data_IF_648745381358
#
_entry.id   IF_648745381358
#
_cell.length_a   1.000
_cell.length_b   1.000
_cell.length_c   1.000
_cell.angle_alpha   90.00
_cell.angle_beta   90.00
_cell.angle_gamma   90.00
#
_symmetry.space_group_name_H-M   'P 1'
#
loop_
_entity.id
_entity.type
_entity.pdbx_description
1 polymer ?
#
# COMPACT_ATOMS: atom_id res chain seq x y z
N UNK A 1 -14.77 7.49 -14.76
CA UNK A 1 -14.37 6.59 -15.02
C UNK A 1 -13.33 6.20 -16.68
N UNK A 2 -12.27 6.31 -16.55
CA UNK A 2 -11.40 6.01 -17.79
C UNK A 2 -11.41 4.93 -18.18
N UNK A 3 -11.04 4.98 -19.55
CA UNK A 3 -11.70 3.19 -20.18
C UNK A 3 -10.22 2.14 -20.25
N UNK A 4 -10.38 1.28 -19.72
CA UNK A 4 -9.11 0.75 -19.53
C UNK A 4 -8.63 -0.26 -20.66
N UNK A 5 -8.02 -0.37 -21.29
CA UNK A 5 -7.24 -1.03 -22.53
C UNK A 5 -6.28 -1.71 -22.11
N UNK A 6 -5.49 -1.23 -22.16
CA UNK A 6 -3.87 -1.80 -21.98
C UNK A 6 -2.97 -1.32 -21.03
N UNK A 7 -2.22 -1.56 -19.70
CA UNK A 7 -1.36 -1.08 -19.18
C UNK A 7 -0.07 -1.97 -18.70
N UNK A 8 1.12 -1.25 -19.42
CA UNK A 8 2.26 -1.89 -18.79
C UNK A 8 3.23 -1.33 -17.79
N UNK A 9 3.62 -1.90 -16.76
CA UNK A 9 4.18 -1.04 -15.80
C UNK A 9 5.23 -2.58 -14.97
N UNK A 10 5.62 -1.55 -13.88
CA UNK A 10 6.42 -2.78 -13.27
C UNK A 10 5.10 -3.24 -11.92
N UNK A 11 5.85 -4.72 -12.08
CA UNK A 11 4.69 -5.24 -11.15
C UNK A 11 6.01 -5.80 -9.75
N UNK A 12 4.97 -5.92 -8.69
CA UNK A 12 5.17 -6.12 -7.48
C UNK A 12 4.77 -7.21 -6.84
N UNK A 13 5.42 -8.37 -6.64
CA UNK A 13 5.17 -9.77 -6.32
C UNK A 13 4.71 -9.91 -4.82
N UNK A 14 3.43 -10.41 -4.16
CA UNK A 14 3.61 -10.13 -2.81
C UNK A 14 2.65 -11.71 -2.69
N UNK A 15 3.33 -12.67 -2.34
CA UNK A 15 2.86 -14.63 -2.02
C UNK A 15 2.34 -14.56 -0.88
N UNK A 16 1.43 -13.78 -0.84
CA UNK A 16 0.75 -13.53 0.94
C UNK A 16 -1.20 -14.01 0.21
N UNK A 17 -1.73 -15.25 0.92
CA UNK A 17 -2.69 -15.09 1.66
C UNK A 17 -3.57 -14.57 2.60
N UNK A 18 -4.85 -14.85 1.88
CA UNK A 18 -5.63 -13.46 3.08
C UNK A 18 -5.08 -12.40 3.20
N UNK A 19 -4.96 -11.90 2.58
CA UNK A 19 -4.70 -10.27 2.47
C UNK A 19 -6.33 -9.48 2.45
N UNK A 20 -6.60 -8.82 4.21
CA UNK A 20 -7.61 -7.85 4.29
C UNK A 20 -7.43 -6.88 4.65
N UNK A 21 -8.88 -6.19 4.83
CA UNK A 21 -8.81 -4.56 4.73
C UNK A 21 -7.64 -3.64 5.68
N UNK A 22 -7.40 -4.21 7.09
CA UNK A 22 -6.97 -3.83 7.82
C UNK A 22 -5.44 -3.82 7.65
N UNK A 23 -5.06 -4.66 6.68
CA UNK A 23 -3.60 -5.20 5.62
C UNK A 23 -3.67 -4.07 4.57
N UNK A 24 -4.45 -3.96 3.73
CA UNK A 24 -4.37 -2.93 2.91
C UNK A 24 -3.86 -1.35 3.69
N UNK A 25 -5.45 -1.05 4.39
CA UNK A 25 -5.23 0.40 4.66
C UNK A 25 -5.54 0.11 6.58
N UNK A 26 -4.79 0.17 7.49
CA UNK A 26 -5.35 0.59 8.88
C UNK A 26 -6.43 1.25 8.67
N UNK A 27 -7.70 1.00 9.93
CA UNK A 27 -8.76 1.91 10.25
C UNK A 27 -8.61 3.41 10.63
N UNK A 28 -7.10 3.37 11.62
CA UNK A 28 -6.45 4.74 11.99
C UNK A 28 -6.56 5.36 11.12
N UNK A 29 -6.38 5.76 9.90
CA UNK A 29 -5.85 6.33 8.42
C UNK A 29 -7.49 6.85 8.03
N UNK A 30 -8.62 6.17 8.31
CA UNK A 30 -10.18 5.80 7.76
C UNK A 30 -10.94 7.16 8.54
N UNK A 31 -10.59 7.95 9.33
CA UNK A 31 -10.79 8.90 10.47
C UNK A 31 -11.21 10.36 9.62
N UNK A 32 -10.19 10.21 8.44
CA UNK A 32 -10.31 11.65 7.19
C UNK A 32 -11.33 11.42 6.62
N UNK A 33 -12.29 12.58 6.72
CA UNK A 33 -13.12 13.04 5.57
C UNK A 33 -12.54 13.96 4.03
N UNK A 34 -11.12 13.77 3.94
CA UNK A 34 -10.33 13.76 2.47
C UNK A 34 -10.32 12.48 2.03
N UNK A 35 -10.88 12.93 0.45
CA UNK A 35 -10.61 11.86 -0.16
C UNK A 35 -9.28 11.58 -1.12
N UNK A 36 -8.22 11.98 -0.69
CA UNK A 36 -6.69 12.46 -1.31
C UNK A 36 -5.89 11.64 0.29
N UNK A 37 -4.57 10.86 -0.41
CA UNK A 37 -3.47 11.31 0.49
C UNK A 37 -3.42 9.69 1.53
N UNK A 38 -4.92 8.59 1.09
CA UNK A 38 -4.57 7.27 1.49
C UNK A 38 -3.59 6.60 1.05
N UNK A 39 -2.87 7.13 -0.02
CA UNK A 39 -2.05 5.83 -0.66
C UNK A 39 -0.61 5.98 0.09
N UNK A 40 -0.24 6.90 0.78
CA UNK A 40 0.90 7.10 1.98
C UNK A 40 1.19 5.73 2.91
N UNK A 41 -0.43 5.44 2.64
CA UNK A 41 -0.79 4.19 4.41
C UNK A 41 -1.46 2.93 3.88
N UNK A 42 -0.86 3.13 2.66
CA UNK A 42 -1.18 1.65 1.67
C UNK A 42 -0.08 0.65 2.46
N UNK A 43 -0.86 -0.56 3.04
CA UNK A 43 -0.15 -1.77 3.74
C UNK A 43 0.77 -0.99 5.00
N UNK A 44 0.49 0.26 5.31
CA UNK A 44 1.42 0.37 6.50
C UNK A 44 2.24 -0.12 7.51
N UNK A 45 1.32 -1.32 7.72
CA UNK A 45 1.86 -1.97 8.72
C UNK A 45 3.42 -2.94 8.54
N UNK A 46 3.15 -2.97 6.98
CA UNK A 46 4.31 -3.58 6.21
C UNK A 46 5.48 -3.02 5.91
N UNK A 47 4.71 -1.89 5.30
CA UNK A 47 5.80 -0.76 4.96
C UNK A 47 6.70 -0.14 5.76
N UNK A 48 6.50 0.25 7.07
CA UNK A 48 7.24 1.24 8.40
C UNK A 48 7.27 0.71 9.19
N UNK A 49 8.22 0.84 10.07
CA UNK A 49 8.53 0.59 11.42
C UNK A 49 7.61 1.25 12.07
N UNK A 50 8.04 1.29 13.59
CA UNK A 50 7.36 1.93 14.60
C UNK A 50 8.22 3.35 14.66
N UNK A 51 9.25 3.31 14.33
CA UNK A 51 10.06 4.96 14.52
C UNK A 51 9.50 5.72 12.45
N UNK A 52 8.73 4.59 12.04
CA UNK A 52 8.27 5.68 10.84
C UNK A 52 9.16 5.22 9.64
N UNK A 53 10.61 4.21 9.50
CA UNK A 53 10.89 4.30 8.54
C UNK A 53 10.95 3.33 7.96
N UNK A 54 11.16 3.24 6.36
CA UNK A 54 10.77 1.80 5.50
C UNK A 54 11.48 0.75 5.74
N UNK A 55 10.74 -0.58 5.83
CA UNK A 55 10.75 -1.86 5.89
C UNK A 55 11.28 -1.99 4.23
N UNK A 56 12.77 -2.36 4.11
CA UNK A 56 13.30 -2.60 2.55
C UNK A 56 13.02 -4.29 2.23
N UNK A 57 12.59 -5.07 3.54
CA UNK A 57 12.29 -6.46 2.73
C UNK A 57 11.14 -6.14 2.17
N UNK A 58 10.30 -4.78 2.61
CA UNK A 58 8.77 -5.19 2.14
C UNK A 58 8.82 -4.52 0.34
N UNK A 59 8.28 -5.04 -0.17
CA UNK A 59 8.38 -5.30 -2.40
C UNK A 59 8.16 -3.93 -2.56
N UNK A 60 6.94 -2.97 -1.57
CA UNK A 60 6.84 -1.23 -2.49
C UNK A 60 7.30 -0.69 -2.00
N UNK A 61 8.53 -1.06 -0.88
CA UNK A 61 9.71 0.04 -0.47
C UNK A 61 11.22 -0.19 -1.57
N UNK A 62 11.17 -1.22 -2.11
CA UNK A 62 11.99 -1.36 -3.15
C UNK A 62 12.36 -0.73 -4.50
N UNK A 63 13.43 -0.43 -4.62
CA UNK A 63 13.55 0.41 -6.43
C UNK A 63 12.77 -0.45 -7.35
N UNK A 64 12.11 -0.03 -8.42
CA UNK A 64 11.58 -0.53 -9.23
C UNK A 64 12.55 -1.04 -10.66
#
# INVERSE_FOLDING_TARGET
MEKFTKLSGVAAPMPLVNIDTDMIIPKQFLKTIKRTGLGANLFDEMRFDRDGNEIDDFVLNRPA
#
